data_IF_759387525222
#
_entry.id   IF_759387525222
#
_cell.length_a   1.000
_cell.length_b   1.000
_cell.length_c   1.000
_cell.angle_alpha   90.00
_cell.angle_beta   90.00
_cell.angle_gamma   90.00
#
_symmetry.space_group_name_H-M   'P 1'
#
loop_
_entity.id
_entity.type
_entity.pdbx_description
1 polymer ?
#
# COMPACT_ATOMS: atom_id res chain seq x y z
N UNK A 1 8.53 -2.49 -5.19
CA UNK A 1 7.22 -2.70 -5.26
C UNK A 1 6.77 -1.32 -5.80
N UNK A 2 6.41 -1.58 -7.15
CA UNK A 2 5.63 0.10 -7.70
C UNK A 2 4.23 -0.41 -8.01
N UNK A 3 3.52 0.42 -7.60
CA UNK A 3 2.08 0.58 -8.27
C UNK A 3 1.74 0.48 -8.91
N UNK A 4 0.75 -0.48 -9.65
CA UNK A 4 0.15 -0.51 -11.12
C UNK A 4 -0.46 0.40 -11.08
N UNK A 5 -1.62 1.32 -10.16
CA UNK A 5 -2.36 2.12 -10.24
C UNK A 5 -1.89 3.07 -10.42
N UNK A 6 -0.84 3.85 -9.58
CA UNK A 6 -0.30 5.14 -9.60
C UNK A 6 1.30 5.42 -10.51
N UNK A 7 1.41 3.75 -10.41
CA UNK A 7 2.58 3.78 -11.21
C UNK A 7 3.88 4.83 -10.34
N UNK A 8 3.42 4.54 -8.90
CA UNK A 8 4.40 4.77 -7.40
C UNK A 8 5.31 4.06 -6.69
N UNK A 9 6.63 4.31 -6.41
CA UNK A 9 7.73 3.49 -5.45
C UNK A 9 7.39 4.17 -4.09
N UNK A 10 6.56 4.96 -3.58
CA UNK A 10 6.16 5.62 -3.12
C UNK A 10 5.34 5.22 -1.93
N UNK A 11 5.85 4.76 -0.44
CA UNK A 11 4.75 4.25 -0.05
C UNK A 11 4.83 5.00 1.61
N UNK A 12 3.94 5.42 2.61
CA UNK A 12 4.26 5.27 3.60
C UNK A 12 3.33 4.16 4.23
N UNK A 13 4.15 3.77 5.45
CA UNK A 13 3.59 2.84 6.88
C UNK A 13 2.91 3.44 7.96
N UNK A 14 1.53 2.86 7.97
CA UNK A 14 0.91 3.26 9.23
C UNK A 14 0.47 2.10 10.11
N UNK A 15 1.20 2.82 11.23
CA UNK A 15 0.29 1.34 12.67
C UNK A 15 -0.50 0.69 12.74
N UNK A 16 -1.76 2.42 12.26
CA UNK A 16 -3.04 1.90 13.08
C UNK A 16 -3.59 0.78 11.54
N UNK A 17 -3.07 0.95 10.19
CA UNK A 17 -3.38 0.00 9.51
C UNK A 17 -3.12 -1.57 9.01
N UNK A 18 -2.08 -1.89 10.33
CA UNK A 18 -1.62 -3.25 10.41
C UNK A 18 -2.81 -4.12 10.46
N UNK A 19 -3.71 -4.76 9.83
CA UNK A 19 -4.83 -5.57 9.99
C UNK A 19 -4.34 -6.88 9.14
N UNK A 20 -5.02 -7.92 9.58
CA UNK A 20 -5.15 -9.11 9.07
C UNK A 20 -4.62 -9.19 7.52
N UNK A 21 -5.68 -8.57 6.43
CA UNK A 21 -5.54 -7.90 5.10
C UNK A 21 -4.40 -6.82 4.57
N UNK A 22 -3.91 -6.28 5.41
CA UNK A 22 -2.35 -5.26 5.21
C UNK A 22 -1.74 -5.72 6.57
N UNK A 23 -0.91 -6.97 6.32
CA UNK A 23 0.33 -7.04 8.15
C UNK A 23 1.28 -6.10 8.04
N UNK A 24 1.51 -5.49 6.41
CA UNK A 24 2.70 -4.72 6.18
C UNK A 24 2.52 -3.01 7.23
N UNK A 25 0.83 -2.99 6.98
CA UNK A 25 0.73 -1.66 7.29
C UNK A 25 0.94 -0.54 6.46
N UNK A 26 1.08 -0.93 4.93
CA UNK A 26 1.82 0.20 4.01
C UNK A 26 0.95 0.40 2.96
N UNK A 27 0.98 1.38 2.58
CA UNK A 27 0.37 2.48 1.55
C UNK A 27 1.21 3.28 0.85
N UNK A 28 0.25 2.84 -0.86
CA UNK A 28 1.51 4.19 -1.31
C UNK A 28 0.82 5.51 -1.26
N UNK A 29 1.61 6.60 -1.21
CA UNK A 29 1.80 7.79 -1.22
C UNK A 29 0.48 8.41 -1.84
N UNK A 30 0.71 8.00 -2.93
CA UNK A 30 -0.33 8.91 -4.00
C UNK A 30 -1.65 8.27 -4.06
N UNK A 31 -2.10 6.98 -4.60
CA UNK A 31 -3.24 5.97 -4.45
C UNK A 31 -3.54 5.89 -3.87
N UNK A 32 -3.05 5.57 -2.10
CA UNK A 32 -3.43 4.89 -1.11
C UNK A 32 -3.78 3.45 -1.13
N UNK A 33 -3.64 3.19 -2.25
CA UNK A 33 -3.63 1.45 -2.42
C UNK A 33 -2.43 0.90 -1.43
N UNK A 34 -3.40 -0.24 -0.70
CA UNK A 34 -2.29 -0.92 -0.04
C UNK A 34 -1.33 -1.70 -0.40
N UNK A 35 -0.38 -1.93 -0.15
CA UNK A 35 0.91 -2.70 -0.66
C UNK A 35 0.72 -3.93 -1.18
N UNK A 36 -0.39 -4.82 -0.24
CA UNK A 36 -0.50 -6.01 -0.33
C UNK A 36 -2.03 -6.11 -0.83
N UNK A 37 -2.69 -5.41 -1.68
CA UNK A 37 -3.54 -5.98 -2.70
C UNK A 37 -2.90 -6.11 -4.38
N UNK A 38 -2.50 -7.42 -4.50
CA UNK A 38 -2.80 -8.08 -5.73
C UNK A 38 -4.12 -7.39 -6.79
N UNK A 39 -3.76 -7.33 -7.51
CA UNK A 39 -4.85 -6.42 -8.77
C UNK A 39 -4.80 -4.97 -8.38
N UNK A 40 -5.36 -4.67 -9.68
CA UNK A 40 -5.99 -2.82 -9.41
C UNK A 40 -7.15 -2.96 -8.64
#
# INVERSE_FOLDING_TARGET
>A
MRCLCCKGTQYKRYHFEVTKSNPSGAKYIFCKSTMQAQAC
#
